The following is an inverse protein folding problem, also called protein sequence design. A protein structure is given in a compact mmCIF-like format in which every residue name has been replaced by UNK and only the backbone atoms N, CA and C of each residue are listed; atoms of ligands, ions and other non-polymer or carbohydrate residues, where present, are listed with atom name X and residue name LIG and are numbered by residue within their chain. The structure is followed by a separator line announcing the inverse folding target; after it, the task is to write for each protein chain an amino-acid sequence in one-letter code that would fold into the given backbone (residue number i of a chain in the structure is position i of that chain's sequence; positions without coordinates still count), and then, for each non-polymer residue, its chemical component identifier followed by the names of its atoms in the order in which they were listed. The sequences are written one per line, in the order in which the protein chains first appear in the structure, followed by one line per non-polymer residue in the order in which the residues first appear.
data_IF_215068826504
#
_entry.id   IF_215068826504
#
_cell.length_a   1.000
_cell.length_b   1.000
_cell.length_c   1.000
_cell.angle_alpha   90.00
_cell.angle_beta   90.00
_cell.angle_gamma   90.00
#
_symmetry.space_group_name_H-M   'P 1'
#
loop_
_entity.id
_entity.type
_entity.pdbx_description
1 polymer ?
#
# COMPACT_ATOMS: atom_id res chain seq x y z
N UNK A 1 -6.65 2.95 -12.02
CA UNK A 1 -7.92 4.07 -11.62
C UNK A 1 -8.06 3.36 -10.34
N UNK A 2 -8.10 3.67 -9.08
CA UNK A 2 -8.56 2.99 -7.46
C UNK A 2 -9.82 2.21 -7.70
N UNK A 3 -9.69 1.85 -7.48
CA UNK A 3 -11.32 1.08 -7.45
C UNK A 3 -12.46 1.86 -6.14
N UNK A 4 -11.93 2.27 -5.18
CA UNK A 4 -12.27 2.90 -3.88
C UNK A 4 -12.51 4.24 -4.24
N UNK A 5 -12.24 5.33 -5.27
CA UNK A 5 -12.26 6.73 -5.38
C UNK A 5 -13.49 7.12 -5.97
N UNK A 6 -14.07 8.16 -5.85
CA UNK A 6 -15.38 8.84 -5.93
C UNK A 6 -14.87 9.22 -7.28
N UNK A 7 -15.99 9.48 -8.69
CA UNK A 7 -16.01 9.94 -10.09
C UNK A 7 -15.73 11.86 -10.08
N UNK A 8 -14.89 12.00 -10.33
CA UNK A 8 -14.74 13.79 -10.57
C UNK A 8 -16.24 13.95 -11.14
N UNK A 9 -16.28 15.36 -10.16
CA UNK A 9 -17.64 15.99 -10.23
C UNK A 9 -17.83 16.60 -11.94
N UNK A 10 -16.81 16.97 -12.70
CA UNK A 10 -16.98 17.86 -13.76
C UNK A 10 -15.90 16.98 -14.49
N UNK A 11 -15.02 16.20 -14.47
CA UNK A 11 -13.77 15.54 -16.01
C UNK A 11 -14.07 14.06 -15.74
N UNK A 12 -15.06 13.51 -16.80
CA UNK A 12 -15.45 12.39 -17.20
C UNK A 12 -14.22 11.17 -17.17
N UNK A 13 -14.13 10.46 -16.49
CA UNK A 13 -13.15 9.14 -16.46
C UNK A 13 -12.27 9.67 -15.34
N UNK A 14 -12.22 10.65 -15.25
CA UNK A 14 -11.02 10.91 -13.72
C UNK A 14 -12.15 10.39 -11.99
N UNK A 15 -11.25 10.80 -10.86
CA UNK A 15 -11.66 10.34 -9.88
C UNK A 15 -11.03 11.58 -9.17
N UNK A 16 -11.70 12.04 -7.96
CA UNK A 16 -11.20 13.39 -6.88
C UNK A 16 -10.50 12.38 -6.06
N UNK A 17 -8.76 12.69 -6.55
CA UNK A 17 -7.86 11.88 -5.74
C UNK A 17 -7.02 12.82 -5.56
N UNK A 18 -5.98 13.28 -5.11
CA UNK A 18 -4.47 13.25 -4.93
C UNK A 18 -3.60 12.53 -4.18
N UNK A 19 -2.14 12.79 -4.67
CA UNK A 19 -1.06 12.42 -3.89
C UNK A 19 -0.08 13.24 -3.27
N UNK A 20 0.44 13.43 -2.49
CA UNK A 20 1.72 13.87 -2.18
C UNK A 20 2.91 13.42 -2.18
N UNK A 21 4.08 14.21 -3.48
CA UNK A 21 4.71 14.03 -4.21
C UNK A 21 6.10 14.62 -2.95
N UNK A 22 7.40 14.03 -2.28
CA UNK A 22 8.28 14.25 -1.49
C UNK A 22 9.62 13.95 -2.37
N UNK A 23 10.61 14.41 -2.48
CA UNK A 23 11.80 14.08 -3.00
C UNK A 23 11.77 12.88 -4.21
N UNK A 24 10.27 12.95 -5.04
CA UNK A 24 10.31 11.80 -5.80
C UNK A 24 9.57 10.76 -5.25
N UNK A 25 9.61 10.82 -4.41
CA UNK A 25 8.74 9.36 -3.25
C UNK A 25 7.48 9.73 -2.87
N UNK A 26 6.35 9.21 -2.93
CA UNK A 26 5.10 9.54 -2.42
C UNK A 26 4.74 9.46 -1.18
N UNK A 27 4.18 10.23 0.00
CA UNK A 27 3.89 10.64 0.89
C UNK A 27 2.56 10.23 1.84
N UNK A 28 1.77 10.58 0.72
CA UNK A 28 0.37 10.81 0.81
C UNK A 28 -0.62 10.79 0.26
N UNK A 29 -1.65 9.90 0.01
CA UNK A 29 -2.74 9.26 -0.72
C UNK A 29 -3.91 9.72 -0.29
N UNK A 30 -5.09 10.46 -1.22
CA UNK A 30 -5.82 10.81 -0.03
C UNK A 30 -6.74 10.61 -1.62
N UNK A 31 -8.39 10.78 -1.35
CA UNK A 31 -9.48 10.87 -2.10
C UNK A 31 -10.61 11.14 -1.39
N UNK A 32 -11.55 11.21 -2.53
CA UNK A 32 -12.84 11.25 -1.73
C UNK A 32 -14.10 9.87 -1.92
N UNK A 33 -14.17 9.15 -0.94
CA UNK A 33 -14.38 7.79 -0.66
C UNK A 33 -15.86 7.89 -1.66
N UNK A 34 -16.06 6.60 -2.28
CA UNK A 34 -16.93 5.90 -3.17
C UNK A 34 -18.04 5.34 -2.69
N UNK A 35 -18.85 6.01 -2.19
CA UNK A 35 -20.29 5.20 -0.98
C UNK A 35 -21.41 4.99 -1.89
N UNK A 36 -21.05 4.44 -3.59
CA UNK A 36 -22.02 4.37 -4.27
C UNK A 36 -21.88 2.61 -4.14
N UNK A 37 -22.85 1.82 -3.31
CA UNK A 37 -22.53 0.13 -2.98
C UNK A 37 -22.62 -0.60 -4.73
N UNK A 38 -23.40 0.15 -5.50
CA UNK A 38 -24.05 -0.54 -7.02
C UNK A 38 -22.65 -0.57 -7.48
N UNK A 39 -22.05 0.71 -7.92
CA UNK A 39 -20.91 0.81 -8.08
C UNK A 39 -19.32 -0.06 -7.91
N UNK A 40 -19.33 0.20 -6.25
CA UNK A 40 -18.10 -0.22 -5.21
C UNK A 40 -18.28 -1.74 -6.08
N UNK A 41 -19.49 -2.45 -6.01
CA UNK A 41 -19.56 -3.90 -6.57
C UNK A 41 -18.97 -4.14 -7.65
N UNK A 42 -19.73 -3.37 -8.71
CA UNK A 42 -18.88 -3.40 -10.39
C UNK A 42 -17.37 -3.25 -10.80
N UNK A 43 -16.58 -2.35 -9.46
CA UNK A 43 -15.44 -2.32 -9.24
C UNK A 43 -14.53 -3.57 -8.87
N UNK A 44 -15.35 -4.10 -7.73
CA UNK A 44 -14.34 -5.27 -7.37
C UNK A 44 -14.60 -6.48 -8.31
N UNK A 45 -16.37 -6.78 -9.20
CA UNK A 45 -16.09 -7.44 -10.36
C UNK A 45 -14.60 -7.25 -10.92
N UNK A 46 -14.90 -6.47 -11.51
CA UNK A 46 -14.02 -5.47 -12.58
C UNK A 46 -12.61 -6.48 -11.77
N UNK A 47 -12.04 -5.71 -10.70
CA UNK A 47 -10.80 -6.29 -9.84
C UNK A 47 -11.09 -8.47 -9.64
N UNK A 48 -11.77 -8.63 -9.43
CA UNK A 48 -11.87 -9.93 -9.45
C UNK A 48 -11.52 -11.00 -11.31
N UNK A 49 -12.07 -9.82 -11.94
CA UNK A 49 -11.53 -10.73 -13.64
C UNK A 49 -10.24 -10.40 -13.63
N UNK A 50 -9.52 -9.15 -12.97
CA UNK A 50 -8.07 -8.98 -13.65
C UNK A 50 -7.55 -9.54 -12.77
N UNK A 51 -7.97 -10.03 -11.27
CA UNK A 51 -7.34 -11.27 -10.88
C UNK A 51 -7.41 -12.86 -11.42
N UNK A 52 -8.49 -12.85 -12.18
CA UNK A 52 -8.05 -14.15 -12.56
C UNK A 52 -7.18 -13.85 -14.46
N UNK A 53 -6.94 -13.19 -14.75
CA UNK A 53 -6.07 -12.85 -15.41
C UNK A 53 -4.65 -12.84 -15.34
N UNK A 54 -3.99 -13.19 -13.89
CA UNK A 54 -3.20 -13.02 -13.19
C UNK A 54 -2.35 -11.57 -12.41
N UNK A 55 -3.41 -11.14 -11.97
CA UNK A 55 -2.99 -9.90 -11.53
C UNK A 55 -2.98 -10.28 -9.90
N UNK A 56 -2.01 -10.76 -9.49
CA UNK A 56 -2.23 -10.74 -7.87
C UNK A 56 -2.04 -9.80 -6.89
N UNK A 57 -2.06 -8.49 -7.11
CA UNK A 57 -1.92 -7.29 -6.88
C UNK A 57 -3.80 -6.90 -6.45
N UNK A 58 -4.56 -7.17 -7.39
CA UNK A 58 -5.61 -6.81 -7.40
C UNK A 58 -6.89 -7.43 -5.98
N UNK A 59 -7.66 -7.02 -5.96
CA UNK A 59 -8.38 -6.42 -5.05
C UNK A 59 -10.09 -7.39 -4.51
N UNK A 60 -9.91 -7.96 -3.81
CA UNK A 60 -10.90 -9.38 -3.63
C UNK A 60 -12.51 -8.28 -3.39
N UNK A 61 -13.42 -9.67 -3.76
CA UNK A 61 -14.65 -8.72 -3.56
C UNK A 61 -15.04 -9.15 -2.10
N UNK A 62 -15.25 -7.87 -1.55
CA UNK A 62 -15.40 -8.13 -0.10
C UNK A 62 -17.50 -7.32 0.42
N UNK A 63 -18.15 -8.74 0.34
CA UNK A 63 -19.54 -8.34 0.12
C UNK A 63 -19.91 -7.65 1.76
N UNK A 64 -19.10 -8.30 2.89
CA UNK A 64 -19.54 -7.20 3.50
C UNK A 64 -19.49 -5.86 4.07
N UNK A 65 -18.25 -5.73 2.97
CA UNK A 65 -17.90 -3.96 3.11
C UNK A 65 -18.97 -3.36 2.05
N UNK A 66 -19.20 -4.18 1.19
CA UNK A 66 -20.40 -3.63 -0.03
C UNK A 66 -21.80 -3.58 0.86
N UNK A 67 -22.25 -4.28 1.78
CA UNK A 67 -23.36 -4.24 2.49
C UNK A 67 -23.40 -3.16 3.23
N UNK A 68 -22.12 -2.74 4.02
CA UNK A 68 -22.09 -1.83 4.90
C UNK A 68 -22.48 -0.45 3.90
N UNK A 69 -21.67 -0.24 2.83
CA UNK A 69 -21.81 0.80 2.51
C UNK A 69 -23.47 1.08 1.80
N UNK A 70 -24.24 -0.25 1.34
CA UNK A 70 -25.77 -0.17 1.33
C UNK A 70 -27.04 0.80 2.56
N UNK A 71 -26.23 0.00 3.92
CA UNK A 71 -26.61 1.31 5.08
C UNK A 71 -26.41 2.79 4.87
N UNK A 72 -25.73 3.30 3.93
CA UNK A 72 -25.52 4.64 3.49
C UNK A 72 -24.26 4.88 4.36
N UNK A 73 -22.93 5.23 3.73
CA UNK A 73 -21.70 5.72 3.96
C UNK A 73 -21.93 7.48 3.44
N UNK A 74 -22.00 8.47 4.53
CA UNK A 74 -21.98 9.38 4.12
C UNK A 74 -20.92 9.72 3.25
N UNK A 75 -21.16 11.56 2.78
CA UNK A 75 -20.15 11.29 1.33
C UNK A 75 -18.87 12.30 2.33
N UNK A 76 -17.66 11.21 2.78
CA UNK A 76 -16.33 11.22 3.35
C UNK A 76 -15.00 11.35 2.69
N UNK A 77 -14.23 11.76 2.94
CA UNK A 77 -12.60 11.58 1.87
C UNK A 77 -11.94 10.81 3.33
N UNK A 78 -11.16 10.06 2.76
CA UNK A 78 -9.86 9.10 2.88
C UNK A 78 -8.95 9.92 2.87
N UNK A 79 -7.90 9.60 4.09
CA UNK A 79 -5.98 9.99 3.54
C UNK A 79 -5.27 8.81 4.55
N UNK A 80 -4.12 8.54 3.54
CA UNK A 80 -3.01 7.53 4.06
C UNK A 80 -2.31 8.68 4.43
N UNK A 81 -1.08 8.29 5.18
CA UNK A 81 0.39 9.33 5.29
C UNK A 81 1.42 8.02 5.41
N UNK A 82 2.01 7.50 4.56
CA UNK A 82 3.17 6.87 4.86
C UNK A 82 4.53 7.60 6.47
N UNK A 83 4.59 7.30 7.74
CA UNK A 83 4.64 7.32 8.64
C UNK A 83 6.81 7.65 8.63
N UNK A 84 6.96 6.41 8.30
CA UNK A 84 8.31 5.62 7.68
C UNK A 84 8.81 6.78 7.05
N UNK A 85 8.24 6.80 5.72
CA UNK A 85 8.77 8.07 4.78
C UNK A 85 8.34 9.35 5.44
N UNK A 86 8.06 9.84 6.43
CA UNK A 86 7.60 11.64 6.42
C UNK A 86 8.97 11.45 7.55
N UNK A 87 9.15 10.30 8.47
CA UNK A 87 10.07 10.33 9.26
C UNK A 87 11.99 10.53 8.76
N UNK A 88 11.69 9.85 7.68
CA UNK A 88 13.39 9.42 6.29
C UNK A 88 13.30 11.05 6.34
N UNK A 89 11.95 11.33 5.38
CA UNK A 89 12.78 13.41 5.06
C UNK A 89 12.75 13.67 6.50
N UNK A 90 12.26 14.14 7.23
CA UNK A 90 12.25 14.71 8.42
C UNK A 90 13.92 14.37 8.99
N UNK A 91 15.26 13.22 9.05
CA UNK A 91 15.62 12.79 9.61
C UNK A 91 17.15 12.63 8.20
N UNK A 92 16.64 13.57 7.26
CA UNK A 92 17.61 13.19 6.06
C UNK A 92 18.12 11.86 6.09
N UNK A 93 17.53 10.37 5.65
CA UNK A 93 17.50 9.14 5.65
C UNK A 93 17.12 8.66 4.16
N UNK A 94 18.07 8.43 3.72
CA UNK A 94 17.78 7.77 2.40
C UNK A 94 17.17 6.44 2.32
N UNK A 95 17.54 5.74 3.27
CA UNK A 95 17.10 4.49 3.54
C UNK A 95 15.71 3.91 4.70
N UNK A 96 14.84 3.32 4.69
CA UNK A 96 13.88 3.57 5.66
C UNK A 96 14.21 2.17 6.86
N UNK A 97 15.30 1.50 6.69
CA UNK A 97 16.42 1.14 7.77
C UNK A 97 16.70 1.99 9.08
N UNK A 98 16.75 3.08 8.70
CA UNK A 98 17.28 3.91 9.58
C UNK A 98 16.27 4.80 10.86
N UNK A 99 14.91 4.34 10.19
CA UNK A 99 13.54 4.98 10.63
C UNK A 99 13.53 3.55 11.44
N UNK A 100 13.23 2.49 11.35
CA UNK A 100 13.39 1.16 12.03
C UNK A 100 13.53 0.61 13.00
N UNK A 101 13.60 0.50 14.14
CA UNK A 101 14.17 0.18 15.55
C UNK A 101 14.67 -1.26 15.00
N UNK A 102 14.09 -1.98 14.34
CA UNK A 102 14.19 -3.65 14.12
C UNK A 102 13.54 -4.02 12.53
N UNK A 103 14.53 -3.69 11.82
CA UNK A 103 13.93 -3.52 10.35
C UNK A 103 13.92 -5.13 10.01
N UNK A 104 12.85 -5.65 8.96
CA UNK A 104 12.97 -6.65 8.47
C UNK A 104 14.45 -7.14 8.05
N UNK A 105 15.00 -8.24 8.69
CA UNK A 105 16.08 -8.21 7.89
C UNK A 105 15.92 -10.36 7.17
N UNK A 106 16.93 -10.29 5.96
CA UNK A 106 17.28 -12.13 5.68
C UNK A 106 17.62 -12.34 6.65
N UNK A 107 17.72 -13.41 7.09
CA UNK A 107 18.17 -14.43 8.15
C UNK A 107 19.97 -14.82 7.67
N UNK A 108 21.13 -14.78 8.07
CA UNK A 108 22.05 -15.06 8.50
C UNK A 108 22.32 -16.81 8.26
N UNK A 109 22.58 -17.24 6.80
CA UNK A 109 22.79 -18.93 6.44
C UNK A 109 23.88 -19.38 7.86
N UNK A 110 23.27 -20.31 8.76
CA UNK A 110 24.64 -20.39 9.34
C UNK A 110 24.97 -21.81 8.73
N UNK A 111 26.32 -21.00 7.90
CA UNK A 111 28.04 -21.57 7.70
C UNK A 111 28.85 -20.96 7.62
N UNK A 112 29.25 -20.78 9.02
CA UNK A 112 30.58 -20.61 9.20
C UNK A 112 30.55 -21.74 10.09
N UNK A 113 31.24 -23.06 9.53
CA UNK A 113 31.90 -24.21 9.91
C UNK A 113 32.96 -23.51 10.44
N UNK A 114 33.01 -23.77 12.05
CA UNK A 114 34.67 -23.07 12.71
C UNK A 114 35.77 -23.85 11.77
N UNK A 115 36.57 -23.18 11.35
CA UNK A 115 37.94 -23.57 10.67
C UNK A 115 38.57 -24.44 12.53
N UNK A 116 38.83 -25.55 12.76
CA UNK A 116 40.18 -25.86 13.31
C UNK A 116 41.29 -25.11 12.97
N UNK A 117 41.54 -24.16 14.67
CA UNK A 117 43.43 -23.73 14.34
C UNK A 117 44.22 -24.87 14.29
N UNK A 118 44.59 -24.76 12.89
CA UNK A 118 45.88 -25.36 12.55
C UNK A 118 46.78 -25.08 13.57
N UNK A 119 47.08 -25.52 14.52
CA UNK A 119 48.40 -25.11 15.44
C UNK A 119 49.50 -26.06 14.93
N UNK A 120 51.21 -24.82 14.40
CA UNK A 120 51.53 -25.07 13.34
C UNK A 120 52.96 -26.16 14.84
N UNK A 121 54.05 -26.60 13.47
CA UNK A 121 54.28 -27.96 14.18
C UNK A 121 55.60 -26.77 14.76
N UNK A 122 56.22 -26.99 15.77
CA UNK A 122 57.58 -27.26 16.09
C UNK A 122 57.65 -28.38 17.47
#
# INVERSE_FOLDING_TARGET
VLPASHRHRSLPGLTERFELFVMKKEVCNAYTELNDPSRQRQLFEDQAKAKAAGDDEAMFIDENFCTALEYGLPPTAGWGMGIDRLTMFLTDSNNIKEVLLFPAMKPEDSKKEAQPAEGTSV
#
